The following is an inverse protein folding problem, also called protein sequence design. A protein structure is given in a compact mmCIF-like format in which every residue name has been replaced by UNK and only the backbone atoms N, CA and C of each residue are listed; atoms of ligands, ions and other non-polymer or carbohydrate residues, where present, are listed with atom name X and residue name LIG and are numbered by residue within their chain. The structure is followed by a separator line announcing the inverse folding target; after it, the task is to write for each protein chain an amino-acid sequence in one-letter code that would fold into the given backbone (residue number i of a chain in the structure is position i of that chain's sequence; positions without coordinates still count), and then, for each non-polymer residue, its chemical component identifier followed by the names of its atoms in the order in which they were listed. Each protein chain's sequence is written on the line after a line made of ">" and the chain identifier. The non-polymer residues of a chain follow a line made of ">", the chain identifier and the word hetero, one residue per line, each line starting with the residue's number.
data_IF_089580382802
#
_entry.id   IF_089580382802
#
_cell.length_a   1.000
_cell.length_b   1.000
_cell.length_c   1.000
_cell.angle_alpha   90.00
_cell.angle_beta   90.00
_cell.angle_gamma   90.00
#
_symmetry.space_group_name_H-M   'P 1'
#
loop_
_entity.id
_entity.type
_entity.pdbx_description
1 polymer ?
#
# COMPACT_ATOMS: atom_id res chain seq x y z
N UNK A 1 -8.90 22.69 13.80
CA UNK A 1 -9.02 21.40 12.99
C UNK A 1 -10.65 20.91 12.92
N UNK A 2 -10.86 20.94 12.07
CA UNK A 2 -13.07 20.66 11.94
C UNK A 2 -12.55 19.48 10.93
N UNK A 3 -13.46 18.19 10.99
CA UNK A 3 -12.91 17.29 9.82
C UNK A 3 -14.55 16.11 9.83
N UNK A 4 -15.56 16.62 8.69
CA UNK A 4 -16.04 15.54 8.62
C UNK A 4 -16.06 14.43 7.89
N UNK A 5 -15.98 13.41 7.83
CA UNK A 5 -15.91 11.98 7.01
C UNK A 5 -17.36 11.63 6.54
N UNK A 6 -17.55 11.26 5.22
CA UNK A 6 -18.80 10.46 4.94
C UNK A 6 -18.03 9.41 4.41
N UNK A 7 -18.58 7.95 4.47
CA UNK A 7 -18.35 6.68 4.37
C UNK A 7 -19.35 5.77 3.97
N UNK A 8 -19.07 4.71 2.42
CA UNK A 8 -20.05 4.17 1.93
C UNK A 8 -18.96 2.91 1.56
N UNK A 9 -19.70 1.51 2.02
CA UNK A 9 -18.77 0.53 1.40
C UNK A 9 -19.51 -0.88 1.35
N UNK A 10 -19.57 -1.75 0.15
CA UNK A 10 -20.09 -2.61 -0.05
C UNK A 10 -19.07 -4.17 0.15
N UNK A 11 -19.54 -5.35 0.65
CA UNK A 11 -18.67 -5.95 0.29
C UNK A 11 -19.82 -7.17 0.11
N UNK A 12 -19.09 -8.24 -0.85
CA UNK A 12 -19.83 -10.27 -1.32
C UNK A 12 -18.92 -10.50 -0.61
N UNK A 13 -19.16 -11.48 -0.54
CA UNK A 13 -18.36 -12.69 -0.06
C UNK A 13 -18.98 -13.93 -0.22
N UNK A 14 -18.27 -14.95 -1.12
CA UNK A 14 -18.23 -16.14 -1.43
C UNK A 14 -17.07 -17.09 -0.53
N UNK A 15 -17.03 -18.78 -0.60
CA UNK A 15 -16.70 -19.63 -0.59
C UNK A 15 -14.68 -19.46 -1.22
N UNK A 16 -15.32 -19.00 -2.08
CA UNK A 16 -14.25 -18.74 -3.86
C UNK A 16 -13.83 -17.33 -3.96
N UNK A 17 -14.48 -15.96 -3.82
CA UNK A 17 -14.43 -15.13 -4.27
C UNK A 17 -14.71 -13.69 -2.96
N UNK A 18 -13.97 -12.87 -2.92
CA UNK A 18 -14.42 -12.00 -2.00
C UNK A 18 -13.91 -10.53 -2.55
N UNK A 19 -14.79 -9.43 -2.28
CA UNK A 19 -14.98 -8.55 -3.65
C UNK A 19 -15.65 -7.47 -2.05
N UNK A 20 -14.38 -6.26 -2.04
CA UNK A 20 -14.76 -5.11 -0.94
C UNK A 20 -14.66 -4.06 -2.35
N UNK A 21 -15.82 -3.02 -2.36
CA UNK A 21 -15.55 -1.70 -2.62
C UNK A 21 -15.81 -0.47 -1.44
N UNK A 22 -15.48 0.18 -1.31
CA UNK A 22 -15.53 1.99 -0.76
C UNK A 22 -15.11 2.94 -0.99
N UNK A 23 -15.90 3.92 -0.93
CA UNK A 23 -15.58 5.38 -1.36
C UNK A 23 -15.83 6.61 -0.08
N UNK A 24 -14.84 7.52 0.02
CA UNK A 24 -15.32 8.37 0.59
C UNK A 24 -15.12 10.11 0.11
N UNK A 25 -15.97 10.73 0.78
CA UNK A 25 -15.94 11.93 1.04
C UNK A 25 -15.41 12.35 2.20
N UNK A 26 -14.09 13.45 2.38
CA UNK A 26 -13.89 14.35 3.78
C UNK A 26 -13.53 15.56 3.85
N UNK A 27 -14.32 15.92 4.19
CA UNK A 27 -14.28 17.82 3.87
C UNK A 27 -13.48 18.66 5.40
N UNK A 28 -12.28 18.85 5.70
CA UNK A 28 -11.48 19.61 6.65
C UNK A 28 -11.53 20.84 6.33
N UNK A 29 -11.68 21.69 7.65
CA UNK A 29 -11.29 22.84 7.80
C UNK A 29 -10.25 23.57 8.92
N UNK A 30 -10.10 24.51 8.84
CA UNK A 30 -8.67 25.25 9.68
C UNK A 30 -7.73 24.23 10.03
N UNK A 31 -7.10 23.23 8.57
CA UNK A 31 -6.07 21.92 8.27
C UNK A 31 -4.74 22.94 9.09
N UNK A 32 -4.07 22.43 9.69
CA UNK A 32 -2.73 22.45 10.13
C UNK A 32 -1.88 21.38 9.45
N UNK A 33 -1.12 21.88 8.79
CA UNK A 33 0.35 20.98 8.23
C UNK A 33 1.47 21.83 8.09
N UNK A 34 2.39 21.24 7.75
CA UNK A 34 3.88 21.15 7.89
C UNK A 34 4.50 21.95 6.05
N UNK A 35 5.20 22.60 6.25
CA UNK A 35 4.51 23.19 4.84
C UNK A 35 6.56 23.86 4.80
N UNK A 36 6.98 24.25 3.56
CA UNK A 36 8.29 24.88 2.96
C UNK A 36 6.92 26.03 2.07
N UNK A 37 7.24 27.39 2.45
CA UNK A 37 6.65 28.58 2.17
C UNK A 37 7.37 29.02 0.51
N UNK A 38 8.22 28.42 0.56
CA UNK A 38 9.30 28.80 -1.08
C UNK A 38 10.61 27.71 -0.95
N UNK A 39 11.45 27.51 -1.95
CA UNK A 39 11.68 26.68 -2.68
C UNK A 39 13.38 26.86 -1.46
N UNK A 40 13.45 27.83 -0.62
CA UNK A 40 14.36 28.50 -0.29
C UNK A 40 14.48 27.84 1.27
N UNK A 41 13.27 27.69 1.34
CA UNK A 41 12.71 27.26 2.74
C UNK A 41 14.06 25.90 3.08
N UNK A 42 14.76 26.06 3.94
CA UNK A 42 14.96 25.11 4.94
C UNK A 42 14.62 23.93 5.81
N UNK A 43 13.63 24.69 6.31
CA UNK A 43 13.07 23.50 7.57
C UNK A 43 11.66 24.28 7.37
N UNK A 44 10.55 22.96 7.71
CA UNK A 44 9.05 22.72 7.93
C UNK A 44 8.44 23.49 9.04
N UNK A 45 7.68 24.38 9.09
CA UNK A 45 7.18 24.68 9.88
C UNK A 45 5.73 24.48 9.98
N UNK A 46 5.04 24.86 10.88
CA UNK A 46 3.43 24.77 11.22
C UNK A 46 2.50 25.32 10.46
N UNK A 47 1.58 25.23 9.30
CA UNK A 47 0.51 26.73 8.58
C UNK A 47 -0.34 25.88 8.94
N UNK A 48 -1.84 26.49 8.87
CA UNK A 48 -2.97 26.71 8.58
C UNK A 48 -3.32 26.85 7.03
N UNK A 49 -3.38 25.55 6.41
CA UNK A 49 -3.39 25.48 5.50
C UNK A 49 -5.28 25.68 4.51
N UNK A 50 -6.15 26.05 5.99
CA UNK A 50 -7.61 26.55 5.14
C UNK A 50 -8.58 25.23 5.33
N UNK A 51 -8.33 25.18 4.11
CA UNK A 51 -9.54 23.98 3.57
C UNK A 51 -8.90 22.77 3.04
N UNK A 52 -8.70 21.48 3.28
CA UNK A 52 -9.03 20.41 2.83
C UNK A 52 -9.65 19.28 2.41
N UNK A 53 -10.21 18.84 0.93
CA UNK A 53 -11.08 18.23 0.51
C UNK A 53 -10.81 17.20 -0.05
N UNK A 54 -11.01 15.73 0.39
CA UNK A 54 -10.04 14.37 0.17
C UNK A 54 -11.33 13.62 -0.38
N UNK A 55 -11.50 13.18 -1.47
CA UNK A 55 -12.43 11.85 -1.78
C UNK A 55 -11.80 10.66 -2.53
N UNK A 56 -11.91 9.73 -2.15
CA UNK A 56 -11.46 8.66 -3.08
C UNK A 56 -12.25 7.12 -2.61
N UNK A 57 -11.64 6.33 -3.72
CA UNK A 57 -12.37 5.30 -3.66
C UNK A 57 -11.25 4.16 -3.85
N UNK A 58 -12.00 2.27 -2.96
CA UNK A 58 -11.08 1.40 -2.76
C UNK A 58 -11.67 0.13 -3.58
N UNK A 59 -11.28 -0.05 -4.25
CA UNK A 59 -11.73 -1.86 -4.70
C UNK A 59 -10.55 -3.03 -4.13
N UNK A 60 -11.14 -3.98 -3.51
CA UNK A 60 -10.39 -5.05 -3.35
C UNK A 60 -10.90 -6.40 -3.91
N UNK A 61 -10.01 -7.25 -4.25
CA UNK A 61 -10.54 -8.41 -4.94
C UNK A 61 -9.75 -9.42 -4.51
N UNK A 62 -10.26 -10.78 -3.66
CA UNK A 62 -9.86 -11.70 -3.84
C UNK A 62 -10.00 -13.06 -4.29
N UNK A 63 -9.28 -13.88 -4.97
CA UNK A 63 -9.63 -15.60 -5.51
C UNK A 63 -8.91 -16.53 -4.83
N UNK A 64 -9.53 -17.80 -4.58
CA UNK A 64 -9.33 -18.92 -3.79
C UNK A 64 -9.47 -20.08 -4.26
N UNK A 65 -8.49 -20.16 -5.51
CA UNK A 65 -8.54 -21.03 -6.67
C UNK A 65 -8.76 -22.08 -6.64
N UNK A 66 -9.02 -22.95 -5.08
CA UNK A 66 -8.40 -24.41 -4.63
C UNK A 66 -10.03 -24.47 -4.02
N UNK A 67 -11.41 -23.81 -3.52
CA UNK A 67 -12.23 -23.77 -3.24
C UNK A 67 -13.07 -24.40 -4.76
N UNK A 68 -12.15 -23.90 -5.38
CA UNK A 68 -12.93 -24.44 -7.14
C UNK A 68 -12.44 -25.63 -7.81
N UNK A 69 -10.65 -25.27 -7.58
CA UNK A 69 -10.03 -26.12 -8.06
C UNK A 69 -9.06 -27.07 -7.14
N UNK A 70 -9.86 -27.75 -6.27
CA UNK A 70 -8.78 -28.53 -5.19
C UNK A 70 -7.11 -28.74 -5.61
N UNK A 71 -7.06 -29.33 -6.57
CA UNK A 71 -5.99 -30.01 -7.11
C UNK A 71 -4.81 -28.36 -7.22
N UNK A 72 -5.49 -26.68 -7.68
CA UNK A 72 -5.30 -25.61 -7.93
C UNK A 72 -3.68 -25.56 -7.75
N UNK A 73 -2.19 -25.47 -8.27
CA UNK A 73 -1.52 -24.63 -7.47
C UNK A 73 -1.33 -23.28 -6.42
N UNK A 74 -1.99 -22.72 -6.98
CA UNK A 74 -2.85 -21.25 -6.44
C UNK A 74 -3.52 -21.62 -5.43
N UNK A 75 -3.01 -20.87 -4.26
CA UNK A 75 -4.00 -20.78 -3.07
C UNK A 75 -4.84 -19.77 -3.08
N UNK A 76 -4.29 -18.52 -3.21
CA UNK A 76 -4.86 -17.11 -3.00
C UNK A 76 -4.41 -16.41 -4.03
N UNK A 77 -4.92 -15.24 -4.80
CA UNK A 77 -4.72 -14.43 -5.81
C UNK A 77 -5.78 -13.08 -5.25
N UNK A 78 -4.48 -11.79 -4.52
CA UNK A 78 -5.54 -11.21 -4.35
C UNK A 78 -4.72 -9.75 -5.08
N UNK A 79 -5.99 -9.05 -5.43
CA UNK A 79 -5.85 -7.30 -6.04
C UNK A 79 -6.56 -6.32 -5.37
N UNK A 80 -5.57 -5.07 -5.45
CA UNK A 80 -6.36 -3.59 -4.97
C UNK A 80 -5.92 -2.80 -5.38
N UNK A 81 -6.57 -1.84 -5.67
CA UNK A 81 -6.51 -0.56 -6.46
C UNK A 81 -7.57 0.46 -5.39
N UNK A 82 -6.82 1.84 -4.49
CA UNK A 82 -6.87 2.49 -4.43
C UNK A 82 -6.57 3.75 -4.94
N UNK A 83 -7.48 5.02 -5.24
CA UNK A 83 -7.72 6.02 -5.65
C UNK A 83 -7.96 7.28 -4.60
N UNK A 84 -7.68 8.45 -4.52
CA UNK A 84 -7.23 9.40 -3.69
C UNK A 84 -7.22 10.61 -4.78
N UNK A 85 -8.66 11.80 -4.58
CA UNK A 85 -8.16 12.69 -5.05
C UNK A 85 -8.45 14.18 -3.89
N UNK A 86 -7.24 14.85 -3.69
CA UNK A 86 -7.74 16.05 -3.15
C UNK A 86 -7.73 17.74 -3.80
N UNK A 87 -7.85 18.40 -2.94
CA UNK A 87 -8.39 19.73 -3.27
C UNK A 87 -7.99 20.25 -2.11
N UNK A 88 -7.42 21.49 -2.18
CA UNK A 88 -7.25 22.20 -1.15
C UNK A 88 -6.89 23.84 -1.66
N UNK A 89 -7.29 24.74 -0.08
CA UNK A 89 -8.04 26.03 -0.50
C UNK A 89 -6.68 27.36 0.81
N UNK A 90 -5.76 27.48 0.38
CA UNK A 90 -4.62 28.15 0.83
C UNK A 90 -4.73 29.53 0.65
N UNK A 91 -4.38 30.55 1.73
CA UNK A 91 -4.56 31.95 1.95
C UNK A 91 -3.29 32.16 1.89
N UNK A 92 -2.19 31.07 1.71
CA UNK A 92 -0.82 31.47 1.68
C UNK A 92 -0.19 30.75 0.27
N UNK A 93 0.82 31.09 -0.31
CA UNK A 93 1.75 30.22 -1.50
C UNK A 93 1.88 29.17 -0.55
N UNK A 94 1.80 27.75 -0.64
CA UNK A 94 2.77 26.81 -0.26
C UNK A 94 3.82 25.69 -1.56
N UNK A 95 5.13 25.32 -0.89
CA UNK A 95 6.09 25.22 -2.20
C UNK A 95 5.82 23.75 -1.97
N UNK A 96 6.26 23.57 -0.80
CA UNK A 96 5.88 21.81 -0.12
C UNK A 96 5.24 21.47 0.93
N UNK A 97 4.08 20.72 1.02
CA UNK A 97 3.79 19.70 2.17
C UNK A 97 3.68 18.98 2.37
N UNK A 98 3.39 18.43 3.35
CA UNK A 98 3.29 17.01 3.93
C UNK A 98 2.51 15.83 3.58
N UNK A 99 1.35 16.55 4.03
CA UNK A 99 0.23 15.79 3.94
C UNK A 99 -0.53 16.26 2.94
N UNK A 100 -0.65 17.79 2.70
CA UNK A 100 -1.43 18.59 1.76
C UNK A 100 -1.18 17.98 0.08
N UNK A 101 0.01 18.31 -0.31
CA UNK A 101 0.15 18.42 -1.93
C UNK A 101 1.15 16.91 -1.89
N UNK A 102 1.91 16.42 -1.03
CA UNK A 102 2.53 15.03 -1.22
C UNK A 102 1.43 14.06 -0.94
N UNK A 103 -0.05 13.89 -0.79
CA UNK A 103 -0.68 12.40 -1.31
C UNK A 103 -0.52 11.10 -2.60
N UNK A 104 -1.25 10.06 -1.71
CA UNK A 104 -0.59 9.18 -2.88
C UNK A 104 -2.21 9.14 -3.60
N UNK A 105 -2.00 9.21 -4.73
CA UNK A 105 -2.92 9.04 -5.74
C UNK A 105 -4.02 7.74 -6.27
N UNK A 106 -2.75 7.33 -6.51
CA UNK A 106 -3.00 5.80 -7.06
C UNK A 106 -2.22 4.98 -6.37
N UNK A 107 -3.01 3.57 -5.77
CA UNK A 107 -2.01 2.76 -5.64
C UNK A 107 -2.54 1.13 -5.80
N UNK A 108 -2.10 0.70 -6.42
CA UNK A 108 -2.14 -0.68 -7.07
C UNK A 108 -1.44 -1.78 -6.44
N UNK A 109 -2.29 -2.70 -5.73
CA UNK A 109 -1.26 -4.11 -5.06
C UNK A 109 -1.59 -5.42 -5.86
N UNK A 110 -1.23 -6.31 -5.89
CA UNK A 110 -1.23 -7.93 -6.45
C UNK A 110 -0.81 -8.63 -5.91
N UNK A 111 -0.85 -9.63 -5.06
CA UNK A 111 -0.80 -10.48 -4.84
C UNK A 111 -1.13 -11.92 -4.99
N UNK A 112 -0.34 -12.92 -5.22
CA UNK A 112 -0.25 -14.22 -5.99
C UNK A 112 0.59 -15.44 -4.47
N UNK A 113 -0.40 -16.46 -4.08
CA UNK A 113 0.06 -17.41 -3.02
C UNK A 113 -0.07 -18.71 -3.69
N UNK A 114 1.24 -19.27 -4.18
CA UNK A 114 0.68 -20.53 -4.46
C UNK A 114 1.89 -21.86 -4.17
N UNK A 115 1.74 -22.98 -4.49
CA UNK A 115 2.51 -24.00 -4.06
C UNK A 115 3.54 -24.21 -5.33
N UNK A 116 4.81 -24.53 -4.68
CA UNK A 116 5.50 -24.89 -5.82
C UNK A 116 5.88 -26.32 -6.18
N UNK A 117 5.75 -27.45 -4.74
CA UNK A 117 5.94 -28.67 -4.72
C UNK A 117 5.61 -28.43 -2.92
N UNK A 118 4.63 -30.27 -2.62
CA UNK A 118 4.19 -29.95 -1.42
C UNK A 118 4.85 -29.38 -0.25
N UNK A 119 5.60 -28.93 0.13
CA UNK A 119 6.35 -28.43 1.03
C UNK A 119 6.93 -26.68 1.02
N UNK A 120 6.80 -26.92 -0.33
CA UNK A 120 7.51 -25.57 -1.09
C UNK A 120 6.25 -24.35 -1.14
N UNK A 121 6.22 -23.48 -0.74
CA UNK A 121 5.13 -22.33 -1.45
C UNK A 121 6.38 -20.99 -1.48
N UNK A 122 5.32 -20.32 -2.92
CA UNK A 122 5.40 -18.91 -2.93
C UNK A 122 4.67 -17.66 -2.65
N UNK A 123 5.36 -16.68 -2.41
CA UNK A 123 4.09 -15.76 -1.89
C UNK A 123 4.88 -14.33 -2.92
N UNK A 124 3.95 -14.38 -3.90
CA UNK A 124 4.85 -12.76 -4.42
C UNK A 124 3.79 -11.54 -4.44
N UNK A 125 4.04 -10.22 -4.01
CA UNK A 125 3.99 -9.27 -3.97
C UNK A 125 4.39 -8.00 -4.81
N UNK A 126 3.49 -7.35 -5.46
CA UNK A 126 3.32 -6.45 -6.35
C UNK A 126 2.73 -5.09 -5.50
N UNK A 127 4.05 -4.11 -5.78
CA UNK A 127 3.04 -2.60 -5.70
C UNK A 127 3.51 -2.02 -6.39
N UNK A 128 2.59 -0.96 -7.42
CA UNK A 128 2.65 0.33 -8.10
C UNK A 128 2.07 1.41 -7.09
N UNK A 129 2.86 2.13 -7.02
CA UNK A 129 1.85 4.24 -6.76
C UNK A 129 2.61 5.23 -7.39
N UNK A 130 1.93 6.26 -7.02
CA UNK A 130 2.13 6.99 -7.74
C UNK A 130 1.24 8.02 -6.57
N UNK A 131 2.49 8.89 -6.16
CA UNK A 131 2.25 9.79 -5.10
C UNK A 131 2.40 11.55 -6.09
N UNK A 132 1.55 12.31 -5.62
CA UNK A 132 1.86 13.69 -6.20
C UNK A 132 3.15 14.94 -5.62
N UNK A 133 2.93 15.76 -6.25
CA UNK A 133 4.01 16.83 -5.60
C UNK A 133 5.82 16.39 -6.48
N UNK A 134 5.94 15.91 -7.79
CA UNK A 134 7.17 15.48 -8.40
C UNK A 134 7.67 14.31 -8.31
N UNK A 135 6.88 13.35 -7.28
CA UNK A 135 7.17 12.19 -6.81
C UNK A 135 7.31 11.31 -8.62
N UNK A 136 7.76 10.04 -9.15
CA UNK A 136 7.91 9.43 -9.67
C UNK A 136 7.00 8.32 -9.20
N UNK A 137 5.86 7.90 -10.59
CA UNK A 137 5.55 6.36 -9.76
C UNK A 137 6.66 5.41 -10.01
N UNK A 138 6.56 4.45 -9.16
CA UNK A 138 7.41 3.32 -9.34
C UNK A 138 6.58 2.14 -8.90
N UNK A 139 7.12 1.11 -9.64
CA UNK A 139 6.43 -0.46 -9.13
C UNK A 139 7.70 -1.21 -7.84
N UNK A 140 7.21 -1.82 -6.88
CA UNK A 140 7.84 -2.68 -6.48
C UNK A 140 7.31 -4.23 -6.48
N UNK A 141 8.07 -5.26 -6.28
CA UNK A 141 8.18 -6.69 -6.64
C UNK A 141 8.93 -7.39 -5.52
N UNK A 142 7.97 -7.95 -4.81
CA UNK A 142 8.77 -8.42 -3.53
C UNK A 142 8.38 -10.44 -4.03
N UNK A 143 9.31 -11.25 -2.97
CA UNK A 143 9.29 -12.44 -3.38
C UNK A 143 9.86 -13.19 -1.98
N UNK A 144 8.74 -13.84 -1.29
CA UNK A 144 9.04 -14.43 -0.23
C UNK A 144 8.82 -16.45 -0.72
N UNK A 145 9.75 -17.36 -0.51
CA UNK A 145 9.68 -18.83 -0.64
C UNK A 145 9.50 -19.19 1.00
N UNK A 146 9.06 -20.04 1.05
CA UNK A 146 8.47 -20.81 2.32
C UNK A 146 8.66 -22.52 2.14
N UNK A 147 9.42 -22.53 2.52
CA UNK A 147 9.61 -24.40 3.05
C UNK A 147 8.62 -25.28 4.58
N UNK A 148 7.51 -25.57 4.38
CA UNK A 148 7.54 -26.36 5.70
C UNK A 148 7.27 -27.51 5.78
N UNK A 149 7.50 -28.03 7.00
CA UNK A 149 7.91 -29.47 7.37
C UNK A 149 6.95 -29.11 8.74
N UNK A 150 6.84 -30.63 9.20
CA UNK A 150 5.75 -31.16 10.67
C UNK A 150 6.30 -30.38 11.46
N UNK A 151 7.53 -30.10 12.17
CA UNK A 151 8.04 -29.87 12.82
C UNK A 151 8.79 -28.46 12.75
N UNK A 152 8.99 -27.84 11.61
CA UNK A 152 9.64 -26.52 11.48
C UNK A 152 9.59 -26.10 10.22
N UNK A 153 9.55 -24.59 10.18
CA UNK A 153 9.53 -24.03 8.86
C UNK A 153 10.87 -23.14 8.27
N UNK A 154 11.33 -23.37 7.19
CA UNK A 154 11.85 -22.03 6.91
C UNK A 154 11.60 -21.02 5.60
N UNK A 155 12.07 -19.77 5.78
CA UNK A 155 11.91 -18.84 4.61
C UNK A 155 13.21 -18.22 4.25
N UNK A 156 13.03 -17.92 3.10
CA UNK A 156 14.09 -16.56 1.98
C UNK A 156 12.70 -16.03 1.60
N UNK A 157 12.58 -14.43 2.04
CA UNK A 157 12.50 -13.26 1.42
C UNK A 157 13.67 -12.04 1.07
N UNK A 158 12.73 -11.23 -0.26
CA UNK A 158 13.49 -10.72 -1.19
C UNK A 158 12.62 -9.73 -1.01
N UNK A 159 12.85 -8.59 -0.84
CA UNK A 159 12.40 -7.02 -1.11
C UNK A 159 12.27 -6.57 -1.59
N UNK A 160 11.55 -5.90 -2.47
CA UNK A 160 12.07 -4.72 -3.75
C UNK A 160 12.93 -5.67 -4.84
N UNK A 161 12.92 -6.79 -5.56
CA UNK A 161 13.49 -7.86 -6.46
C UNK A 161 14.24 -7.05 -7.51
N UNK A 162 13.27 -5.94 -8.21
CA UNK A 162 13.81 -5.09 -9.18
C UNK A 162 14.76 -4.21 -9.04
N UNK A 163 15.10 -3.81 -7.63
CA UNK A 163 16.15 -2.72 -6.70
C UNK A 163 15.84 -1.60 -7.07
N UNK A 164 14.77 -0.87 -7.95
CA UNK A 164 14.48 -0.09 -8.03
C UNK A 164 14.17 1.07 -7.04
N UNK A 165 14.91 2.44 -7.14
CA UNK A 165 15.40 3.43 -6.36
C UNK A 165 13.51 3.75 -6.47
N UNK A 166 13.69 3.89 -5.09
CA UNK A 166 12.11 4.84 -4.82
C UNK A 166 11.95 5.33 -3.54
N UNK A 167 11.16 6.52 -3.40
CA UNK A 167 10.92 7.79 -2.46
C UNK A 167 9.52 7.05 -1.97
N UNK A 168 9.92 6.86 -0.51
CA UNK A 168 8.70 7.51 -0.08
C UNK A 168 8.04 8.63 0.58
N UNK A 169 7.05 8.63 1.51
CA UNK A 169 6.48 10.41 2.41
C UNK A 169 7.57 11.00 2.41
N UNK A 170 7.42 12.04 2.51
CA UNK A 170 8.77 13.27 2.92
C UNK A 170 10.29 13.05 2.18
N UNK A 171 9.97 12.05 1.21
CA UNK A 171 11.25 11.77 0.21
C UNK A 171 11.78 11.48 0.91
N UNK A 172 12.04 11.00 1.62
CA UNK A 172 13.18 9.48 2.21
C UNK A 172 13.14 8.50 1.09
N UNK A 173 14.29 8.37 0.90
CA UNK A 173 14.81 7.01 0.25
C UNK A 173 14.63 5.91 0.50
N UNK A 174 14.56 4.90 0.09
CA UNK A 174 13.75 3.65 0.41
C UNK A 174 15.07 2.40 -0.14
N UNK A 175 15.28 1.23 1.21
CA UNK A 175 16.23 0.53 0.53
C UNK A 175 16.13 0.38 -0.99
N UNK A 176 16.84 -0.34 -1.77
CA UNK A 176 16.94 -1.45 -2.68
C UNK A 176 16.78 -3.15 -2.50
N UNK A 177 17.63 -3.92 -3.38
CA UNK A 177 17.19 -5.07 -2.46
C UNK A 177 17.42 -5.18 -1.69
N UNK A 178 16.81 -5.91 -0.82
CA UNK A 178 16.96 -6.05 1.21
C UNK A 178 16.43 -7.60 0.59
N UNK A 179 17.74 -8.48 1.47
CA UNK A 179 17.14 -10.12 1.60
C UNK A 179 17.17 -10.73 3.02
N UNK A 180 16.64 -11.36 3.40
CA UNK A 180 16.10 -12.00 4.56
C UNK A 180 16.15 -13.34 5.14
N UNK A 181 16.02 -14.05 5.81
CA UNK A 181 16.17 -15.26 5.95
C UNK A 181 15.42 -15.67 7.35
N UNK A 182 14.90 -16.41 7.38
CA UNK A 182 14.60 -17.14 8.96
C UNK A 182 14.19 -18.38 9.36
N UNK A 183 13.59 -18.57 10.32
CA UNK A 183 12.73 -20.09 10.40
C UNK A 183 12.24 -19.98 11.70
N UNK A 184 10.92 -21.33 11.78
CA UNK A 184 10.54 -21.75 13.12
C UNK A 184 10.48 -23.08 13.78
N UNK A 185 10.98 -23.59 14.94
CA UNK A 185 10.32 -24.79 15.07
C UNK A 185 9.23 -24.82 15.53
N UNK A 186 8.59 -26.33 15.86
CA UNK A 186 7.28 -26.33 16.75
C UNK A 186 7.59 -27.39 17.49
N UNK A 187 7.71 -27.53 18.69
CA UNK A 187 8.42 -28.35 20.12
C UNK A 187 7.05 -28.26 20.70
N UNK A 188 6.53 -29.96 20.63
CA UNK A 188 5.10 -30.95 21.45
C UNK A 188 6.05 -30.73 22.47
N UNK A 189 5.12 -29.96 23.40
CA UNK A 189 6.00 -30.48 25.04
C UNK A 189 4.72 -31.39 25.45
#
# INVERSE_FOLDING_TARGET
>A
ERVSTYKVGARYRTTAFETQLNAFYSNGRDMIDWVFETDASTRYHALNIGKLDNMGASADFAFMPRELWANSPFTAIKLGYAYIHQQHETTQPIYKSLYALEYLRHKFTATVDHHIVSRLSAHWAMRWQQRMNGYHPYTKVDLKLQWTAPSYSLYVQADNLTAHPYYDLGGVKQPGLWVMAGGSIKLNL
#
